data_IF_223746001996
#
_entry.id   IF_223746001996
#
_cell.length_a   1.000
_cell.length_b   1.000
_cell.length_c   1.000
_cell.angle_alpha   90.00
_cell.angle_beta   90.00
_cell.angle_gamma   90.00
#
_symmetry.space_group_name_H-M   'P 1'
#
loop_
_entity.id
_entity.type
_entity.pdbx_description
1 polymer ?
#
# COMPACT_ATOMS: atom_id res chain seq x y z
N UNK A 1 -3.30 -7.62 -4.96
CA UNK A 1 -2.04 -7.16 -5.98
C UNK A 1 -0.74 -7.79 -5.35
N UNK A 2 -0.19 -8.41 -6.28
CA UNK A 2 1.39 -9.08 -5.88
C UNK A 2 2.64 -8.31 -6.24
N UNK A 3 3.59 -8.21 -5.21
CA UNK A 3 4.65 -7.20 -5.75
C UNK A 3 5.43 -8.23 -4.95
N UNK A 4 6.10 -8.88 -6.31
CA UNK A 4 7.78 -10.69 -6.65
C UNK A 4 8.83 -10.04 -5.83
N UNK A 5 9.19 -11.20 -5.56
CA UNK A 5 10.59 -10.98 -4.31
C UNK A 5 11.65 -9.90 -5.03
N UNK A 6 12.12 -10.20 -6.19
CA UNK A 6 12.70 -9.19 -6.99
C UNK A 6 12.62 -7.72 -6.21
N UNK A 7 11.44 -7.01 -6.21
CA UNK A 7 11.00 -5.77 -5.83
C UNK A 7 11.42 -6.09 -4.55
N UNK A 8 11.48 -6.79 -3.47
CA UNK A 8 11.23 -6.33 -2.04
C UNK A 8 12.61 -6.74 -1.26
N UNK A 9 12.95 -5.39 -0.78
CA UNK A 9 14.25 -5.34 0.10
C UNK A 9 14.46 -7.05 1.08
N UNK A 10 13.28 -7.23 1.74
CA UNK A 10 13.23 -8.41 2.09
C UNK A 10 13.34 -10.27 1.64
N UNK A 11 13.53 -9.72 0.07
CA UNK A 11 13.59 -10.72 -0.96
C UNK A 11 12.56 -12.10 -0.74
N UNK A 12 11.56 -11.75 -0.49
CA UNK A 12 10.05 -12.51 -0.19
C UNK A 12 8.64 -11.63 -1.01
N UNK A 13 8.37 -12.30 -1.74
CA UNK A 13 6.89 -11.66 -2.51
C UNK A 13 5.75 -11.40 -1.37
N UNK A 14 5.60 -10.34 -1.70
CA UNK A 14 4.54 -9.40 -0.72
C UNK A 14 3.06 -9.47 -1.30
N UNK A 15 1.96 -9.86 -0.90
CA UNK A 15 0.78 -10.07 -1.02
C UNK A 15 -0.01 -8.74 -0.86
N UNK A 16 -0.53 -7.58 -1.36
CA UNK A 16 -1.67 -6.52 -0.64
C UNK A 16 -2.53 -6.86 -0.76
N UNK A 17 -3.62 -7.03 -0.03
CA UNK A 17 -4.92 -6.86 -0.17
C UNK A 17 -5.56 -5.43 -0.39
N UNK A 18 -6.35 -5.54 -1.89
CA UNK A 18 -6.81 -3.93 -2.37
C UNK A 18 -8.08 -4.26 -1.87
N UNK A 19 -8.33 -2.84 -1.27
CA UNK A 19 -10.42 -2.35 -0.83
C UNK A 19 -11.06 -2.46 -2.32
N UNK A 20 -12.06 -2.31 -2.53
CA UNK A 20 -13.00 -2.09 -3.68
C UNK A 20 -12.95 -0.52 -4.40
N UNK A 21 -12.40 0.14 -3.16
CA UNK A 21 -12.19 1.74 -3.28
C UNK A 21 -10.84 1.45 -4.33
N UNK A 22 -9.63 0.77 -4.06
CA UNK A 22 -8.35 0.94 -4.43
C UNK A 22 -8.73 0.53 -6.15
N UNK A 23 -9.07 -0.53 -5.91
CA UNK A 23 -9.77 -1.77 -6.96
C UNK A 23 -10.41 -0.49 -7.89
N UNK A 24 -11.53 0.01 -7.64
CA UNK A 24 -12.90 0.86 -8.35
C UNK A 24 -11.47 2.52 -9.04
N UNK A 25 -10.49 2.92 -8.44
CA UNK A 25 -9.58 3.63 -8.61
C UNK A 25 -8.04 3.15 -9.15
N UNK A 26 -7.81 2.12 -9.76
CA UNK A 26 -7.14 1.58 -10.13
C UNK A 26 -7.59 1.53 -12.18
N UNK A 27 -8.90 0.77 -11.78
CA UNK A 27 -9.64 0.91 -13.04
C UNK A 27 -10.34 1.85 -13.90
N UNK A 28 -10.65 2.97 -13.77
CA UNK A 28 -10.50 4.35 -13.34
C UNK A 28 -9.10 4.71 -14.11
N UNK A 29 -7.93 4.45 -13.53
CA UNK A 29 -6.49 4.82 -14.04
C UNK A 29 -6.33 3.69 -15.06
N UNK A 30 -6.57 3.00 -15.30
CA UNK A 30 -6.17 2.53 -16.49
C UNK A 30 -6.84 3.14 -18.42
N UNK A 31 -8.06 3.51 -17.63
CA UNK A 31 -9.00 4.00 -18.74
C UNK A 31 -8.06 5.05 -18.90
N UNK A 32 -7.13 5.96 -18.72
CA UNK A 32 -5.97 6.87 -18.88
C UNK A 32 -5.30 6.15 -19.44
N UNK A 33 -4.43 5.56 -18.83
CA UNK A 33 -3.25 4.95 -19.36
C UNK A 33 -2.45 4.37 -20.83
N UNK A 34 -1.55 5.10 -21.10
CA UNK A 34 -0.89 4.79 -22.18
C UNK A 34 -0.31 3.67 -22.60
N UNK A 35 -0.60 2.62 -21.92
CA UNK A 35 0.14 1.78 -21.97
C UNK A 35 -0.57 0.06 -20.94
N UNK A 36 -0.22 -0.92 -22.16
CA UNK A 36 -1.03 -1.93 -21.29
C UNK A 36 -0.27 -2.77 -20.42
N UNK A 37 1.22 -2.57 -20.13
CA UNK A 37 1.93 -2.82 -19.17
C UNK A 37 1.91 -2.12 -17.72
N UNK A 38 2.03 -0.65 -17.73
CA UNK A 38 1.30 0.21 -16.02
C UNK A 38 0.09 1.00 -16.71
N UNK A 39 -0.26 1.06 -15.30
CA UNK A 39 -1.44 1.76 -14.65
C UNK A 39 -0.74 3.13 -14.50
N UNK A 40 -0.05 3.65 -13.88
CA UNK A 40 0.15 5.22 -14.20
C UNK A 40 1.26 5.23 -15.18
N UNK A 41 1.34 6.07 -16.07
CA UNK A 41 2.28 6.47 -17.06
C UNK A 41 2.80 7.71 -17.01
N UNK A 42 4.01 7.75 -17.71
CA UNK A 42 4.91 8.94 -17.06
C UNK A 42 4.44 9.82 -18.68
N UNK A 43 5.18 10.97 -18.53
CA UNK A 43 5.13 11.77 -19.83
C UNK A 43 5.95 11.52 -21.18
N UNK A 44 6.91 10.00 -20.94
CA UNK A 44 6.97 9.97 -21.86
C UNK A 44 6.25 8.26 -22.47
N UNK A 45 5.59 7.90 -23.42
CA UNK A 45 4.87 7.47 -23.82
C UNK A 45 5.49 5.72 -23.42
N UNK A 46 4.37 4.75 -23.21
CA UNK A 46 5.14 3.56 -22.80
C UNK A 46 5.78 3.41 -21.67
N UNK A 47 6.26 4.59 -20.68
CA UNK A 47 6.80 4.11 -19.76
C UNK A 47 6.24 4.19 -18.50
N UNK A 48 6.89 3.63 -16.94
CA UNK A 48 6.36 3.90 -16.08
C UNK A 48 6.29 5.57 -15.44
N UNK A 49 5.24 5.46 -14.45
CA UNK A 49 5.82 6.51 -13.99
C UNK A 49 7.11 7.01 -12.55
N UNK A 50 7.41 8.34 -12.74
CA UNK A 50 8.77 8.00 -12.31
C UNK A 50 8.78 8.43 -10.69
N UNK A 51 9.71 7.84 -10.41
CA UNK A 51 10.14 7.81 -8.67
C UNK A 51 9.53 9.05 -8.18
N UNK A 52 9.83 10.11 -8.41
CA UNK A 52 9.59 11.69 -7.79
C UNK A 52 8.14 11.87 -7.93
N UNK A 53 7.36 11.13 -8.85
CA UNK A 53 6.44 12.30 -9.37
C UNK A 53 5.24 12.50 -8.31
N UNK A 54 5.01 11.02 -7.13
CA UNK A 54 4.43 11.12 -6.13
C UNK A 54 4.58 12.34 -5.50
N UNK A 55 5.72 12.81 -4.72
CA UNK A 55 6.44 14.17 -4.06
C UNK A 55 6.29 15.30 -4.78
N UNK A 56 6.28 15.02 -6.22
CA UNK A 56 5.88 16.33 -7.38
C UNK A 56 4.08 16.93 -7.07
N UNK A 57 3.77 16.17 -7.12
CA UNK A 57 1.88 16.08 -6.49
C UNK A 57 2.08 16.61 -5.14
N UNK A 58 2.65 15.79 -4.63
CA UNK A 58 2.00 16.51 -3.22
C UNK A 58 2.64 18.21 -2.75
N UNK A 59 3.98 18.81 -3.65
CA UNK A 59 4.31 19.93 -3.78
C UNK A 59 3.61 20.80 -4.48
N UNK A 60 2.81 20.45 -5.02
CA UNK A 60 1.36 20.63 -6.37
C UNK A 60 0.42 21.14 -5.57
N UNK A 61 0.09 20.37 -4.54
CA UNK A 61 -1.19 20.36 -3.86
C UNK A 61 -0.54 21.19 -2.68
N UNK A 62 1.01 21.94 -2.41
CA UNK A 62 1.13 22.64 -1.28
C UNK A 62 0.39 21.43 0.19
N UNK A 63 1.11 20.06 -0.08
CA UNK A 63 1.26 19.83 1.08
C UNK A 63 2.69 19.05 1.63
N UNK A 64 2.73 19.46 2.80
CA UNK A 64 3.95 19.36 3.42
C UNK A 64 4.17 17.84 4.28
N UNK A 65 3.60 16.82 3.67
CA UNK A 65 3.81 15.26 3.85
C UNK A 65 4.80 14.56 2.76
N UNK A 66 4.82 13.94 3.08
CA UNK A 66 5.96 12.66 2.28
C UNK A 66 5.24 11.88 2.13
N UNK A 67 5.40 10.84 0.62
CA UNK A 67 5.06 9.78 0.62
C UNK A 67 5.02 8.83 1.72
N UNK A 68 6.46 8.58 2.72
CA UNK A 68 6.62 7.51 3.80
C UNK A 68 5.73 8.02 4.71
N UNK A 69 5.60 9.32 4.94
CA UNK A 69 4.79 9.63 6.52
C UNK A 69 3.47 8.99 6.24
N UNK A 70 2.19 8.71 4.75
CA UNK A 70 1.09 8.29 5.09
C UNK A 70 1.07 6.46 5.34
N UNK A 71 2.92 5.92 5.77
CA UNK A 71 2.45 4.33 6.45
C UNK A 71 2.90 5.08 8.00
N UNK A 72 3.45 5.79 8.18
CA UNK A 72 3.53 6.14 9.60
C UNK A 72 1.77 6.59 10.08
N UNK A 73 1.34 7.47 8.98
CA UNK A 73 -0.48 7.74 9.52
C UNK A 73 -0.99 6.56 9.49
N UNK A 74 -1.53 5.46 8.57
CA UNK A 74 -1.67 4.33 8.15
C UNK A 74 -0.68 3.45 9.96
N UNK A 75 -0.31 3.80 10.25
CA UNK A 75 0.18 2.86 11.45
C UNK A 75 -0.30 3.35 12.67
N UNK A 76 -0.16 4.51 12.66
CA UNK A 76 -1.06 5.49 13.84
C UNK A 76 -2.41 5.38 14.29
N UNK A 77 -2.76 5.05 12.86
CA UNK A 77 -4.18 4.86 13.17
C UNK A 77 -5.23 3.73 13.46
N UNK A 78 -3.88 2.73 12.94
CA UNK A 78 -4.08 1.30 13.39
C UNK A 78 -3.76 1.32 14.96
N UNK A 79 -3.27 2.14 15.75
CA UNK A 79 -2.76 1.74 17.29
C UNK A 79 -3.42 2.84 17.34
N UNK A 80 -4.36 3.90 17.29
CA UNK A 80 -4.95 4.76 18.38
C UNK A 80 -7.13 4.52 17.71
N UNK A 81 -6.85 4.02 16.69
CA UNK A 81 -8.70 4.27 16.10
C UNK A 81 -8.73 2.81 15.84
N UNK A 82 -7.96 1.23 16.56
CA UNK A 82 -8.59 0.28 16.08
C UNK A 82 -7.96 -0.68 17.27
N UNK A 83 -8.78 -1.98 17.19
CA UNK A 83 -8.24 -2.82 18.18
C UNK A 83 -7.83 -3.63 17.14
N UNK A 84 -7.45 -3.48 15.61
CA UNK A 84 -7.11 -4.78 15.24
C UNK A 84 -5.64 -5.32 15.61
N UNK A 85 -4.77 -6.46 15.54
CA UNK A 85 -3.40 -7.37 16.04
C UNK A 85 -2.38 -6.25 15.42
N UNK A 86 -1.52 -6.03 16.23
CA UNK A 86 -0.06 -5.46 16.01
C UNK A 86 0.46 -5.95 14.57
N UNK A 87 0.54 -7.54 14.50
CA UNK A 87 1.24 -8.36 13.54
C UNK A 87 0.38 -8.31 12.84
N UNK A 88 -0.91 -8.37 12.26
CA UNK A 88 -1.19 -8.24 10.88
C UNK A 88 -1.37 -6.60 10.77
N UNK A 89 -1.26 -5.64 11.43
CA UNK A 89 -0.86 -4.01 11.19
C UNK A 89 0.33 -4.07 10.10
N UNK A 90 1.66 -4.75 11.19
CA UNK A 90 2.86 -4.83 10.51
C UNK A 90 3.37 -5.22 9.32
N UNK A 91 2.20 -6.61 8.99
CA UNK A 91 2.08 -7.32 7.76
C UNK A 91 1.61 -6.20 7.03
N UNK A 92 0.86 -5.56 6.97
CA UNK A 92 0.32 -4.80 5.64
C UNK A 92 1.11 -3.60 5.35
N UNK A 93 2.10 -3.16 6.28
CA UNK A 93 3.61 -2.31 5.79
C UNK A 93 4.51 -3.18 5.31
N UNK A 94 3.94 -4.46 5.11
CA UNK A 94 5.44 -4.97 5.02
C UNK A 94 7.01 -5.70 5.86
N UNK A 95 6.36 -5.04 7.01
CA UNK A 95 7.63 -5.10 8.19
C UNK A 95 7.51 -6.12 8.69
N UNK A 96 8.87 -6.87 8.89
CA UNK A 96 9.37 -8.26 9.50
C UNK A 96 9.24 -7.82 11.13
N UNK A 97 8.44 -8.60 11.82
CA UNK A 97 7.67 -8.36 13.25
C UNK A 97 8.53 -9.40 13.71
N UNK A 98 8.64 -9.46 14.91
CA UNK A 98 9.22 -10.43 15.84
C UNK A 98 10.42 -11.38 15.44
N UNK A 99 10.75 -12.21 16.24
CA UNK A 99 12.29 -12.90 15.88
C UNK A 99 11.84 -14.06 14.88
N UNK A 100 13.12 -14.49 14.04
CA UNK A 100 12.92 -15.71 12.84
C UNK A 100 12.15 -16.23 14.05
N UNK A 101 11.74 -17.04 14.77
CA UNK A 101 10.84 -18.14 15.19
C UNK A 101 9.94 -17.75 15.08
N UNK A 102 9.47 -16.40 15.55
CA UNK A 102 8.55 -16.12 15.55
C UNK A 102 7.41 -15.92 14.17
N UNK A 103 8.47 -15.56 12.99
CA UNK A 103 7.93 -14.82 11.34
C UNK A 103 7.85 -16.65 11.28
N UNK A 104 8.44 -17.73 11.69
CA UNK A 104 8.52 -19.29 10.70
C UNK A 104 6.84 -19.85 11.68
N UNK A 105 6.22 -19.33 12.45
CA UNK A 105 5.04 -19.62 13.13
C UNK A 105 4.06 -18.86 12.80
N UNK A 106 3.99 -17.82 11.34
CA UNK A 106 3.27 -16.97 10.95
C UNK A 106 3.22 -17.80 9.40
N UNK A 107 2.93 -18.99 9.78
CA UNK A 107 2.67 -19.78 8.09
C UNK A 107 1.29 -18.97 7.58
N UNK A 108 1.76 -18.57 6.17
CA UNK A 108 0.90 -17.94 4.94
C UNK A 108 1.18 -16.09 5.17
N UNK A 109 0.48 -15.48 4.18
CA UNK A 109 0.50 -14.14 3.97
C UNK A 109 -0.48 -13.45 5.03
N UNK A 110 -1.38 -13.99 5.75
CA UNK A 110 -2.15 -13.39 6.41
C UNK A 110 -3.27 -12.67 6.08
N UNK A 111 -3.75 -12.98 4.81
CA UNK A 111 -4.62 -12.27 3.89
C UNK A 111 -5.74 -12.08 4.27
N UNK A 112 -6.26 -12.97 5.31
CA UNK A 112 -7.44 -13.03 5.93
C UNK A 112 -7.67 -12.05 6.77
N UNK A 113 -6.11 -11.91 7.64
CA UNK A 113 -6.91 -10.89 8.60
C UNK A 113 -6.41 -9.32 8.20
N UNK A 114 -5.76 -9.49 7.26
CA UNK A 114 -4.70 -8.24 6.72
C UNK A 114 -6.28 -7.55 5.70
N UNK A 115 -6.86 -8.29 4.81
CA UNK A 115 -8.13 -7.78 4.48
C UNK A 115 -8.71 -6.72 5.31
N UNK A 116 -9.42 -7.25 6.17
CA UNK A 116 -10.30 -6.02 6.87
C UNK A 116 -9.79 -4.84 7.56
N UNK A 117 -8.75 -4.94 7.68
CA UNK A 117 -7.57 -3.69 8.51
C UNK A 117 -7.68 -2.26 6.65
N UNK A 118 -7.58 -2.99 5.33
CA UNK A 118 -7.82 -2.91 4.76
C UNK A 118 -8.48 -2.24 3.89
N UNK A 119 -9.76 -2.47 4.42
CA UNK A 119 -10.82 -2.31 4.09
C UNK A 119 -11.65 -1.25 4.68
N UNK A 120 -11.28 -1.20 6.23
CA UNK A 120 -11.77 -0.21 7.03
C UNK A 120 -10.78 1.51 6.77
N UNK A 121 -9.35 1.07 6.60
CA UNK A 121 -8.69 2.01 6.08
C UNK A 121 -8.70 2.65 4.86
N UNK A 122 -9.44 2.25 4.05
CA UNK A 122 -9.97 2.68 2.67
C UNK A 122 -11.66 3.41 3.17
N UNK A 123 -12.21 3.10 4.21
CA UNK A 123 -13.26 3.78 4.87
C UNK A 123 -13.34 5.39 5.33
N UNK A 124 -12.03 5.20 6.23
CA UNK A 124 -11.46 5.55 7.14
C UNK A 124 -10.96 7.09 6.11
N UNK A 125 -9.96 6.70 5.39
CA UNK A 125 -9.99 7.40 3.97
C UNK A 125 -10.79 8.52 3.49
N UNK A 126 -11.99 7.68 3.19
CA UNK A 126 -12.88 8.45 2.43
C UNK A 126 -13.77 9.10 3.10
N UNK A 127 -14.25 8.74 4.52
CA UNK A 127 -14.61 9.46 5.58
C UNK A 127 -14.37 11.01 5.69
N UNK A 128 -12.70 11.08 5.93
CA UNK A 128 -11.70 12.44 6.09
C UNK A 128 -11.42 13.57 4.81
N UNK A 129 -12.53 12.58 3.80
CA UNK A 129 -11.99 13.87 2.34
C UNK A 129 -13.65 14.38 2.16
#
# INVERSE_FOLDING_TARGET
MVIPAERMKTRAQHVVPLSDRVLALLEQQKQYSTSQQYVFTGRVPGQPLGEKAIRAILRYMDERCTPHGFRSTFRTWCAEETSFDFYATEMCLSHAVGSAVAQAYLRGDGISKRRPIMDQWASFCASAA
#
